data_IF_602477369909
#
_entry.id   IF_602477369909
#
_cell.length_a   1.000
_cell.length_b   1.000
_cell.length_c   1.000
_cell.angle_alpha   90.00
_cell.angle_beta   90.00
_cell.angle_gamma   90.00
#
_symmetry.space_group_name_H-M   'P 1'
#
loop_
_entity.id
_entity.type
_entity.pdbx_description
1 polymer ?
#
# COMPACT_ATOMS: atom_id res chain seq x y z
N UNK A 1 15.49 -88.02 -5.85
CA UNK A 1 16.27 -86.80 -6.77
C UNK A 1 15.92 -85.02 -6.13
N UNK A 2 16.89 -84.98 -5.48
CA UNK A 2 16.98 -83.43 -4.27
C UNK A 2 17.97 -82.92 -5.04
N UNK A 3 17.42 -81.36 -6.20
CA UNK A 3 18.05 -80.34 -6.82
C UNK A 3 18.49 -79.73 -5.46
N UNK A 4 19.79 -79.86 -5.05
CA UNK A 4 20.85 -78.95 -4.09
C UNK A 4 21.10 -77.49 -4.78
N UNK A 5 20.05 -76.52 -4.88
CA UNK A 5 20.62 -75.17 -5.44
C UNK A 5 21.68 -74.76 -4.78
N UNK A 6 23.06 -74.50 -5.12
CA UNK A 6 24.12 -73.64 -4.38
C UNK A 6 23.45 -72.58 -5.19
N UNK A 7 23.43 -71.51 -4.23
CA UNK A 7 23.15 -70.53 -3.68
C UNK A 7 24.57 -69.07 -3.63
N UNK A 8 25.29 -68.85 -4.56
CA UNK A 8 26.85 -68.49 -4.75
C UNK A 8 26.66 -66.89 -4.09
N UNK A 9 26.89 -66.37 -2.63
CA UNK A 9 26.78 -65.66 -1.49
C UNK A 9 28.07 -64.44 -2.62
N UNK A 10 27.16 -63.52 -2.85
CA UNK A 10 27.73 -62.52 -3.91
C UNK A 10 28.47 -61.23 -2.65
N UNK A 11 29.61 -61.26 -2.84
CA UNK A 11 29.90 -59.69 -2.16
C UNK A 11 29.55 -59.03 -1.65
N UNK A 12 29.23 -58.35 0.11
CA UNK A 12 28.58 -57.36 0.20
C UNK A 12 28.90 -55.59 -0.45
N UNK A 13 30.42 -55.55 -0.70
CA UNK A 13 30.57 -54.87 -1.72
C UNK A 13 29.69 -54.74 -3.19
N UNK A 14 29.79 -55.62 -3.44
CA UNK A 14 28.92 -55.98 -5.24
C UNK A 14 27.13 -55.79 -4.61
N UNK A 15 26.40 -55.85 -3.36
CA UNK A 15 24.67 -55.80 -3.09
C UNK A 15 24.80 -54.47 -3.45
N UNK A 16 25.61 -53.10 -2.49
CA UNK A 16 25.50 -52.24 -2.16
C UNK A 16 25.43 -51.07 -3.68
N UNK A 17 26.47 -51.90 -4.67
CA UNK A 17 26.75 -50.96 -6.44
C UNK A 17 25.10 -51.60 -6.84
N UNK A 18 24.95 -52.42 -6.55
CA UNK A 18 23.53 -52.86 -7.42
C UNK A 18 22.47 -51.92 -6.71
N UNK A 19 22.13 -51.98 -5.79
CA UNK A 19 20.74 -50.97 -4.89
C UNK A 19 21.08 -49.83 -5.41
N UNK A 20 22.28 -49.32 -5.24
CA UNK A 20 22.59 -47.66 -5.94
C UNK A 20 22.39 -47.65 -7.47
N UNK A 21 22.88 -48.48 -8.19
CA UNK A 21 22.22 -48.44 -9.35
C UNK A 21 20.96 -48.58 -10.01
N UNK A 22 20.26 -49.10 -8.86
CA UNK A 22 18.72 -49.19 -9.38
C UNK A 22 17.85 -48.32 -8.58
N UNK A 23 18.53 -47.53 -7.57
CA UNK A 23 18.12 -45.91 -7.77
C UNK A 23 18.33 -44.62 -8.48
N UNK A 24 19.74 -45.11 -8.81
CA UNK A 24 19.64 -44.15 -10.12
C UNK A 24 19.08 -44.29 -11.16
N UNK A 25 19.08 -45.40 -11.45
CA UNK A 25 18.14 -45.46 -12.78
C UNK A 25 16.42 -45.00 -12.75
N UNK A 26 15.95 -45.24 -11.22
CA UNK A 26 14.42 -44.47 -10.84
C UNK A 26 14.55 -43.63 -10.90
N UNK A 27 15.76 -42.57 -9.98
CA UNK A 27 16.00 -41.24 -10.38
C UNK A 27 15.86 -40.41 -12.01
N UNK A 28 16.52 -41.47 -12.54
CA UNK A 28 16.39 -40.60 -14.15
C UNK A 28 15.78 -41.22 -14.94
N UNK A 29 14.67 -42.20 -14.23
CA UNK A 29 13.10 -42.35 -15.00
C UNK A 29 12.22 -41.12 -14.23
N UNK A 30 11.94 -41.00 -13.24
CA UNK A 30 11.36 -39.76 -12.24
C UNK A 30 11.48 -38.07 -13.13
N UNK A 31 12.81 -38.17 -13.30
CA UNK A 31 13.32 -37.14 -14.51
C UNK A 31 12.59 -36.90 -15.90
N UNK A 32 13.00 -37.82 -16.51
CA UNK A 32 12.40 -38.17 -17.36
C UNK A 32 11.51 -37.70 -17.77
N UNK A 33 10.23 -38.61 -16.90
CA UNK A 33 8.69 -38.80 -16.64
C UNK A 33 8.42 -36.55 -16.66
N UNK A 34 9.28 -36.60 -15.42
CA UNK A 34 9.24 -34.85 -15.23
C UNK A 34 9.38 -34.26 -16.36
N UNK A 35 10.08 -34.11 -17.59
CA UNK A 35 10.56 -33.62 -18.50
C UNK A 35 9.68 -34.32 -20.27
N UNK A 36 9.16 -35.33 -19.92
CA UNK A 36 7.94 -35.78 -20.78
C UNK A 36 6.47 -35.66 -20.57
N UNK A 37 6.31 -35.86 -19.20
CA UNK A 37 5.39 -35.24 -18.68
C UNK A 37 4.86 -33.98 -18.75
N UNK A 38 4.49 -32.60 -19.81
CA UNK A 38 3.94 -31.69 -18.90
C UNK A 38 2.93 -31.01 -17.99
N UNK A 39 3.38 -32.31 -16.95
CA UNK A 39 2.17 -31.68 -15.93
C UNK A 39 2.29 -30.53 -14.93
N UNK A 40 2.13 -29.60 -15.51
CA UNK A 40 2.18 -28.37 -15.30
C UNK A 40 1.73 -26.99 -16.66
N UNK A 41 1.34 -27.28 -17.36
CA UNK A 41 0.89 -26.37 -18.52
C UNK A 41 0.30 -24.91 -18.27
N UNK A 42 0.36 -24.49 -16.96
CA UNK A 42 -0.61 -23.16 -16.72
C UNK A 42 0.11 -21.99 -16.08
N UNK A 43 1.70 -22.68 -16.37
CA UNK A 43 2.88 -21.00 -15.54
C UNK A 43 3.95 -20.60 -17.01
N UNK A 44 3.38 -20.94 -18.16
CA UNK A 44 4.07 -20.70 -19.28
C UNK A 44 2.84 -20.04 -20.08
N UNK A 45 1.66 -19.23 -20.11
CA UNK A 45 0.77 -18.72 -20.68
C UNK A 45 1.33 -17.33 -19.57
N UNK A 46 1.41 -16.98 -18.24
CA UNK A 46 1.30 -15.59 -17.65
C UNK A 46 3.21 -15.47 -18.13
N UNK A 47 4.11 -16.07 -18.17
CA UNK A 47 5.30 -15.69 -18.63
C UNK A 47 5.45 -14.92 -19.80
N UNK A 48 4.93 -14.74 -21.06
CA UNK A 48 4.45 -13.94 -21.86
C UNK A 48 4.05 -12.79 -21.63
N UNK A 49 2.62 -12.31 -20.66
CA UNK A 49 2.66 -11.34 -19.62
C UNK A 49 3.21 -10.81 -18.86
N UNK A 50 4.45 -11.10 -18.71
CA UNK A 50 5.53 -10.96 -17.48
C UNK A 50 6.36 -10.40 -18.08
N UNK A 51 6.33 -9.82 -19.44
CA UNK A 51 7.74 -8.87 -20.06
C UNK A 51 6.94 -7.62 -20.42
N UNK A 52 6.46 -6.65 -19.42
CA UNK A 52 6.57 -5.52 -19.37
C UNK A 52 7.10 -4.91 -18.80
N UNK A 53 8.64 -4.43 -19.62
CA UNK A 53 9.82 -3.57 -19.27
C UNK A 53 9.08 -2.48 -18.89
N UNK A 54 9.57 -1.71 -17.63
CA UNK A 54 9.82 -0.17 -17.71
C UNK A 54 10.66 0.33 -18.39
N UNK A 55 10.14 1.40 -19.04
CA UNK A 55 10.74 1.53 -20.41
C UNK A 55 11.78 2.90 -19.88
N UNK A 56 12.99 2.86 -19.19
CA UNK A 56 13.59 3.68 -18.53
C UNK A 56 15.36 3.77 -18.82
N UNK A 57 15.42 2.54 -19.74
CA UNK A 57 17.46 2.16 -20.08
C UNK A 57 17.13 1.33 -21.46
N UNK A 58 16.49 2.34 -22.49
CA UNK A 58 16.67 2.12 -24.08
C UNK A 58 17.68 3.68 -24.36
N UNK A 59 18.76 3.16 -24.75
CA UNK A 59 19.72 3.91 -25.19
C UNK A 59 19.48 3.97 -26.38
N UNK A 60 18.87 5.00 -26.93
CA UNK A 60 18.75 4.54 -28.62
C UNK A 60 19.73 5.00 -29.70
N UNK A 61 20.21 4.14 -30.12
CA UNK A 61 21.26 4.31 -31.11
C UNK A 61 20.48 4.99 -32.77
N UNK A 62 20.67 5.75 -33.32
CA UNK A 62 20.34 6.34 -34.13
C UNK A 62 20.48 5.51 -35.72
N UNK A 63 19.87 4.27 -35.62
CA UNK A 63 20.51 4.12 -37.35
C UNK A 63 18.85 3.61 -38.09
N UNK A 64 18.56 3.54 -40.00
CA UNK A 64 17.54 4.03 -40.08
C UNK A 64 16.63 2.86 -40.18
N UNK A 65 15.41 3.49 -40.04
CA UNK A 65 13.92 3.04 -41.00
C UNK A 65 13.74 1.31 -40.61
N UNK A 66 12.66 1.03 -40.10
CA UNK A 66 11.51 0.51 -40.20
C UNK A 66 9.87 0.51 -39.34
N UNK A 67 9.53 1.65 -39.98
CA UNK A 67 8.04 1.58 -39.23
C UNK A 67 7.05 0.44 -38.85
N UNK A 68 7.29 0.36 -37.60
CA UNK A 68 5.93 -0.89 -36.98
C UNK A 68 4.66 -0.03 -36.98
N UNK A 69 3.41 -0.30 -37.79
CA UNK A 69 2.21 0.23 -37.13
C UNK A 69 2.03 -0.73 -36.41
N UNK A 70 2.33 -0.56 -34.89
CA UNK A 70 1.47 -1.90 -34.08
C UNK A 70 -0.02 -0.86 -33.80
N UNK A 71 -1.06 -1.46 -34.47
CA UNK A 71 -2.42 -1.17 -33.77
C UNK A 71 -2.37 -2.42 -32.50
N UNK A 72 -2.48 -2.03 -31.70
CA UNK A 72 -2.60 -2.57 -30.73
C UNK A 72 -4.59 -2.23 -30.33
N UNK A 73 -5.57 -2.42 -30.26
CA UNK A 73 -6.38 -2.43 -30.09
C UNK A 73 -6.62 -3.34 -28.37
N UNK A 74 -6.80 -2.28 -27.87
CA UNK A 74 -6.75 -2.70 -26.46
C UNK A 74 -8.53 -2.95 -26.33
N UNK A 75 -8.72 -4.12 -25.57
CA UNK A 75 -10.31 -4.43 -25.67
C UNK A 75 -10.07 -4.31 -23.97
N UNK A 76 -10.94 -2.90 -24.03
CA UNK A 76 -11.55 -1.61 -23.35
C UNK A 76 -12.43 -2.55 -22.61
N UNK A 77 -12.74 -2.22 -21.30
CA UNK A 77 -14.31 -2.28 -20.73
C UNK A 77 -15.15 -3.69 -20.50
N UNK A 78 -14.94 -4.20 -20.58
CA UNK A 78 -15.81 -5.86 -20.36
C UNK A 78 -15.69 -6.98 -19.41
N UNK A 79 -14.84 -6.68 -18.97
CA UNK A 79 -14.83 -7.53 -17.31
C UNK A 79 -14.49 -6.70 -16.18
N UNK A 80 -14.77 -5.56 -16.05
CA UNK A 80 -15.25 -5.14 -14.28
C UNK A 80 -16.77 -4.87 -14.06
N UNK A 81 -17.97 -5.25 -14.84
CA UNK A 81 -19.42 -5.09 -14.52
C UNK A 81 -19.87 -6.30 -13.85
N UNK A 82 -19.71 -7.35 -13.37
CA UNK A 82 -19.92 -8.39 -12.89
C UNK A 82 -20.02 -8.32 -10.96
N UNK A 83 -19.61 -6.99 -10.22
CA UNK A 83 -19.97 -6.55 -8.89
C UNK A 83 -21.01 -5.98 -8.87
N UNK A 84 -22.12 -6.69 -8.53
CA UNK A 84 -23.21 -5.46 -8.20
C UNK A 84 -22.81 -4.24 -7.63
N UNK A 85 -23.64 -3.15 -8.06
CA UNK A 85 -22.97 -1.78 -7.80
C UNK A 85 -24.17 -1.60 -6.59
N UNK A 86 -23.32 -1.49 -5.16
CA UNK A 86 -24.13 -1.31 -4.07
C UNK A 86 -25.02 0.12 -3.99
N UNK A 87 -26.38 0.44 -3.61
CA UNK A 87 -26.89 1.48 -3.44
C UNK A 87 -26.56 1.89 -1.79
N UNK A 88 -25.42 3.14 -1.87
CA UNK A 88 -25.57 3.37 -0.36
C UNK A 88 -26.42 4.89 0.04
N UNK A 89 -27.30 4.44 1.03
CA UNK A 89 -27.73 5.43 1.79
C UNK A 89 -26.51 6.20 2.92
N UNK A 90 -26.90 7.36 2.55
CA UNK A 90 -25.76 8.77 3.30
C UNK A 90 -26.14 8.64 4.66
N UNK A 91 -25.43 8.34 5.23
CA UNK A 91 -25.29 8.88 6.67
C UNK A 91 -25.70 10.00 7.21
N UNK A 92 -26.17 9.77 8.81
CA UNK A 92 -26.80 11.09 9.31
C UNK A 92 -26.70 12.46 9.10
N UNK A 93 -24.93 12.27 9.60
CA UNK A 93 -23.84 13.07 9.93
C UNK A 93 -23.67 13.82 8.92
N UNK A 94 -23.41 13.48 7.52
CA UNK A 94 -23.01 13.69 6.23
C UNK A 94 -24.21 14.98 5.34
N UNK A 95 -25.99 14.46 5.95
CA UNK A 95 -26.31 15.64 5.95
C UNK A 95 -26.42 17.26 6.16
N UNK A 96 -25.26 16.87 7.41
CA UNK A 96 -24.76 18.88 7.64
C UNK A 96 -23.38 19.22 7.31
N UNK A 97 -23.01 18.07 6.33
CA UNK A 97 -21.84 18.15 5.71
C UNK A 97 -21.73 18.62 4.38
N UNK A 98 -22.92 17.66 3.62
CA UNK A 98 -22.78 17.68 2.26
C UNK A 98 -24.41 18.63 1.86
N UNK A 99 -23.87 20.18 1.42
CA UNK A 99 -24.68 21.20 1.37
C UNK A 99 -24.69 21.10 -0.50
N UNK A 100 -25.25 22.62 -0.73
CA UNK A 100 -25.39 23.13 -1.74
C UNK A 100 -23.98 23.18 -2.56
N UNK A 101 -23.94 22.64 -3.77
CA UNK A 101 -22.12 23.09 -4.45
C UNK A 101 -21.29 22.40 -3.77
N UNK A 102 -21.42 21.37 -2.90
CA UNK A 102 -20.30 20.52 -2.19
C UNK A 102 -19.56 19.45 -3.03
N UNK A 103 -18.15 19.45 -2.96
CA UNK A 103 -17.44 19.35 -3.90
C UNK A 103 -16.85 18.01 -3.17
N UNK A 104 -17.12 16.61 -3.52
CA UNK A 104 -16.58 15.18 -3.01
C UNK A 104 -15.49 14.71 -3.73
N UNK A 105 -14.46 14.34 -2.97
CA UNK A 105 -13.57 13.34 -4.38
C UNK A 105 -13.59 11.69 -3.15
N UNK A 106 -13.51 11.15 -4.45
CA UNK A 106 -14.51 9.89 -4.21
C UNK A 106 -12.93 8.85 -4.28
N UNK A 107 -12.24 8.05 -3.04
CA UNK A 107 -11.12 7.07 -3.42
C UNK A 107 -11.69 6.13 -3.06
N UNK A 108 -11.64 4.62 -4.06
CA UNK A 108 -11.97 3.48 -3.95
C UNK A 108 -13.51 3.34 -4.24
N UNK A 109 -14.43 3.68 -4.80
CA UNK A 109 -15.76 3.76 -4.05
C UNK A 109 -16.73 3.17 -5.47
N UNK A 110 -15.78 2.72 -6.25
CA UNK A 110 -16.13 2.36 -7.52
C UNK A 110 -17.26 1.13 -8.12
N UNK A 111 -17.28 0.21 -6.62
CA UNK A 111 -18.62 -0.44 -6.20
C UNK A 111 -20.13 0.44 -5.55
N UNK A 112 -19.67 1.33 -5.26
CA UNK A 112 -20.92 2.11 -4.34
C UNK A 112 -21.46 3.20 -5.26
N UNK A 113 -22.49 2.73 -5.35
CA UNK A 113 -24.06 4.24 -5.87
C UNK A 113 -23.99 4.78 -4.55
N UNK A 114 -23.57 6.14 -5.37
CA UNK A 114 -23.93 7.54 -3.85
C UNK A 114 -24.69 8.86 -5.09
N UNK A 115 -25.13 8.73 -5.98
CA UNK A 115 -25.76 9.18 -6.92
C UNK A 115 -26.60 10.18 -6.38
N UNK A 116 -27.06 9.98 -5.29
CA UNK A 116 -28.03 10.61 -4.32
C UNK A 116 -27.63 11.38 -3.29
N UNK A 117 -26.55 11.83 -3.05
CA UNK A 117 -25.26 12.02 -2.14
C UNK A 117 -25.26 13.55 -2.34
N UNK A 118 -25.63 14.14 -3.54
CA UNK A 118 -25.01 15.37 -3.95
C UNK A 118 -26.49 16.05 -3.99
N UNK A 119 -26.70 17.35 -3.80
CA UNK A 119 -27.62 18.46 -3.79
C UNK A 119 -27.77 19.16 -5.16
N UNK A 120 -28.54 19.87 -5.33
CA UNK A 120 -28.22 20.93 -6.70
C UNK A 120 -26.74 21.70 -6.71
N UNK A 121 -25.91 21.16 -7.60
CA UNK A 121 -24.78 22.14 -7.91
C UNK A 121 -23.33 21.20 -7.41
N UNK A 122 -23.95 19.96 -6.13
CA UNK A 122 -22.86 19.44 -5.69
C UNK A 122 -22.13 18.82 -7.16
N UNK A 123 -21.20 17.78 -7.03
CA UNK A 123 -20.21 17.13 -7.36
C UNK A 123 -19.54 15.99 -6.80
N UNK A 124 -19.51 14.99 -7.83
CA UNK A 124 -18.70 13.96 -7.25
C UNK A 124 -17.32 13.31 -8.12
N UNK A 125 -16.08 13.54 -7.48
CA UNK A 125 -14.91 13.72 -8.48
C UNK A 125 -14.27 12.15 -7.63
N UNK A 126 -14.65 11.52 -8.76
CA UNK A 126 -13.69 10.13 -8.34
C UNK A 126 -12.10 10.39 -8.93
N UNK A 127 -11.25 9.37 -7.78
CA UNK A 127 -10.02 9.60 -7.85
C UNK A 127 -9.48 8.09 -8.08
N UNK A 128 -9.27 7.48 -9.23
CA UNK A 128 -8.98 6.48 -9.90
C UNK A 128 -7.47 6.33 -9.75
N UNK A 129 -6.68 5.32 -9.11
CA UNK A 129 -5.55 5.24 -8.76
C UNK A 129 -5.49 3.64 -9.15
N UNK A 130 -3.96 2.89 -9.59
CA UNK A 130 -3.89 2.07 -9.64
C UNK A 130 -3.51 1.07 -8.32
N UNK A 131 -4.14 0.23 -8.31
CA UNK A 131 -4.04 -0.76 -7.44
C UNK A 131 -2.91 -1.35 -6.70
N UNK A 132 -2.15 -1.57 -5.34
CA UNK A 132 -0.99 -2.17 -5.44
C UNK A 132 -0.65 -3.73 -5.74
N UNK A 133 -0.03 -4.12 -6.29
CA UNK A 133 0.20 -5.46 -6.86
C UNK A 133 -0.20 -6.61 -5.25
N UNK A 134 -0.74 -7.78 -5.59
CA UNK A 134 -1.19 -8.37 -5.20
C UNK A 134 0.22 -9.77 -4.34
N UNK A 135 1.37 -9.46 -4.79
CA UNK A 135 2.40 -9.60 -4.64
C UNK A 135 3.49 -9.00 -3.56
N UNK A 136 2.93 -7.76 -3.36
CA UNK A 136 3.23 -6.54 -2.65
C UNK A 136 3.40 -7.03 -1.08
N UNK A 137 3.66 -7.54 -0.18
CA UNK A 137 3.37 -7.97 1.54
C UNK A 137 3.92 -7.09 2.23
N UNK A 138 2.95 -6.51 3.30
CA UNK A 138 4.14 -5.66 4.03
C UNK A 138 5.30 -5.68 4.46
N UNK A 139 6.22 -7.02 4.55
CA UNK A 139 7.48 -6.89 4.95
C UNK A 139 7.94 -6.75 3.83
N UNK A 140 7.50 -6.38 2.76
CA UNK A 140 8.51 -5.36 2.27
C UNK A 140 8.76 -4.37 2.24
N UNK A 141 7.69 -3.91 2.74
CA UNK A 141 7.81 -2.20 2.80
C UNK A 141 7.96 -1.92 4.39
N UNK A 142 7.75 -2.64 5.65
CA UNK A 142 8.33 -3.24 6.93
C UNK A 142 8.24 -4.13 7.23
N UNK A 143 9.99 -3.98 6.52
CA UNK A 143 10.90 -5.27 7.17
C UNK A 143 10.98 -5.51 8.51
N UNK A 144 11.67 -7.00 8.92
CA UNK A 144 12.02 -7.09 10.31
C UNK A 144 13.14 -6.32 11.01
N UNK A 145 14.18 -6.43 9.99
CA UNK A 145 15.29 -6.06 10.10
C UNK A 145 15.74 -4.92 9.27
N UNK A 146 16.10 -3.92 9.38
CA UNK A 146 16.75 -3.27 8.31
C UNK A 146 18.33 -3.29 8.40
N UNK A 147 18.95 -2.83 7.12
CA UNK A 147 20.05 -2.94 7.11
C UNK A 147 21.22 -1.77 7.38
N UNK A 148 21.19 -1.21 8.66
CA UNK A 148 21.60 0.00 9.36
C UNK A 148 22.94 0.47 8.52
N UNK A 149 24.05 -0.81 8.16
CA UNK A 149 25.25 -0.92 7.95
C UNK A 149 25.30 -0.38 6.47
N UNK A 150 24.49 -0.98 5.89
CA UNK A 150 24.67 -0.62 4.44
C UNK A 150 25.13 -1.86 4.17
N UNK A 151 25.98 -3.10 4.78
CA UNK A 151 26.31 -4.10 4.49
C UNK A 151 25.97 -5.09 2.86
N UNK A 152 24.58 -5.31 2.72
CA UNK A 152 23.86 -5.20 1.98
C UNK A 152 23.24 -4.42 1.30
N UNK A 153 23.83 -4.81 -0.65
CA UNK A 153 22.75 -4.05 -1.83
C UNK A 153 21.69 -4.59 -1.62
N UNK A 154 20.92 -4.01 -0.23
CA UNK A 154 19.52 -4.59 -0.09
C UNK A 154 18.27 -3.95 -1.27
N UNK A 155 17.53 -4.86 -1.71
CA UNK A 155 16.58 -4.57 -3.25
C UNK A 155 15.88 -2.87 -2.70
N UNK A 156 15.80 -1.88 -2.91
CA UNK A 156 15.13 -0.94 -2.67
C UNK A 156 13.61 -1.02 -2.83
N UNK A 157 13.17 -0.35 -1.69
CA UNK A 157 11.75 -0.02 -1.13
C UNK A 157 10.96 0.21 -2.04
N UNK A 158 10.04 -0.95 -2.00
CA UNK A 158 8.89 -0.69 -3.05
C UNK A 158 8.01 0.52 -3.56
N UNK A 159 7.92 1.14 -4.38
CA UNK A 159 6.99 2.55 -4.48
C UNK A 159 5.25 2.05 -4.33
N UNK A 160 4.81 2.26 -3.59
CA UNK A 160 3.13 2.51 -3.80
C UNK A 160 2.82 3.43 -5.01
N UNK A 161 1.87 2.62 -5.41
CA UNK A 161 1.20 3.24 -6.89
C UNK A 161 0.02 4.55 -5.98
N UNK A 162 0.19 5.58 -6.36
CA UNK A 162 -0.25 7.04 -6.26
C UNK A 162 -0.98 7.81 -7.23
N UNK A 163 -2.56 8.37 -6.76
CA UNK A 163 -2.77 8.91 -7.87
C UNK A 163 -2.07 10.20 -8.63
N UNK A 164 -2.27 11.11 -10.01
CA UNK A 164 -1.63 12.30 -10.20
C UNK A 164 -2.13 12.95 -9.48
N UNK A 165 -1.92 13.84 -8.11
CA UNK A 165 -3.15 14.53 -7.70
C UNK A 165 -2.91 15.87 -8.57
N UNK A 166 -1.74 15.93 -9.53
CA UNK A 166 -2.00 17.46 -10.36
C UNK A 166 -3.20 17.73 -11.62
N UNK A 167 -3.52 16.44 -11.91
CA UNK A 167 -4.52 16.51 -12.71
C UNK A 167 -5.92 16.84 -12.06
N UNK A 168 -6.59 17.37 -11.06
CA UNK A 168 -7.26 17.43 -10.35
C UNK A 168 -7.24 19.10 -9.86
N UNK A 169 -7.75 20.41 -11.18
CA UNK A 169 -7.59 21.55 -11.05
C UNK A 169 -8.45 21.92 -9.75
N UNK A 170 -9.61 21.22 -9.26
CA UNK A 170 -10.80 21.86 -8.20
C UNK A 170 -10.83 21.18 -6.72
N UNK A 171 -10.61 22.10 -5.78
CA UNK A 171 -10.49 21.80 -4.61
C UNK A 171 -11.81 20.94 -3.72
N UNK A 172 -11.41 19.93 -3.12
CA UNK A 172 -12.55 19.04 -2.54
C UNK A 172 -13.20 19.83 -1.54
N UNK A 173 -14.20 19.72 -0.70
CA UNK A 173 -14.68 20.25 0.17
C UNK A 173 -14.80 18.90 1.24
N UNK A 174 -14.82 17.56 0.81
CA UNK A 174 -15.06 16.40 1.77
C UNK A 174 -13.99 15.08 0.94
N UNK A 175 -13.33 14.43 1.80
CA UNK A 175 -12.89 13.26 0.85
C UNK A 175 -13.53 12.29 1.60
N UNK A 176 -14.04 10.69 0.64
CA UNK A 176 -14.62 10.08 1.14
C UNK A 176 -14.17 8.97 0.39
N UNK A 177 -13.64 7.63 1.35
CA UNK A 177 -12.77 6.48 0.62
C UNK A 177 -13.28 5.16 1.71
N UNK A 178 -13.59 4.21 0.92
CA UNK A 178 -14.03 2.81 1.18
C UNK A 178 -12.37 1.96 1.10
N UNK A 179 -12.42 2.16 2.26
CA UNK A 179 -10.84 1.20 3.36
C UNK A 179 -11.29 -0.52 2.67
N UNK A 180 -10.53 -1.09 2.21
CA UNK A 180 -10.62 -2.64 2.38
C UNK A 180 -10.35 -3.62 3.90
N UNK A 181 -10.82 -3.83 4.50
CA UNK A 181 -10.85 -4.37 5.41
C UNK A 181 -11.44 -6.24 5.66
N UNK A 182 -10.21 -6.60 6.18
CA UNK A 182 -10.80 -8.36 5.90
C UNK A 182 -10.58 -8.98 7.05
N UNK A 183 -10.94 -7.72 8.12
CA UNK A 183 -11.09 -8.38 9.81
C UNK A 183 -11.92 -9.74 9.55
N UNK A 184 -11.86 -10.70 10.36
CA UNK A 184 -11.28 -11.16 11.39
C UNK A 184 -9.54 -11.45 11.48
N UNK A 185 -9.66 -11.73 9.50
CA UNK A 185 -8.28 -13.11 9.37
C UNK A 185 -6.81 -11.94 9.94
N UNK A 186 -6.15 -13.50 9.91
CA UNK A 186 -4.47 -12.96 10.61
C UNK A 186 -3.94 -11.99 10.06
N UNK A 187 -3.62 -10.74 10.35
CA UNK A 187 -2.72 -9.56 9.57
C UNK A 187 -3.84 -8.57 8.87
N UNK A 188 -5.05 -8.27 8.87
CA UNK A 188 -5.96 -7.82 8.55
C UNK A 188 -5.13 -6.60 8.49
N UNK A 189 -4.69 -6.04 9.91
CA UNK A 189 -4.45 -4.80 10.11
C UNK A 189 -3.15 -4.54 9.29
N UNK A 190 -2.40 -5.27 8.46
CA UNK A 190 -0.91 -5.18 8.07
C UNK A 190 -1.21 -5.28 6.44
N UNK A 191 -2.18 -5.16 6.09
CA UNK A 191 -2.77 -4.91 4.52
C UNK A 191 -2.29 -3.86 3.89
N UNK A 192 -1.59 -3.68 3.34
CA UNK A 192 -0.82 -2.87 1.79
C UNK A 192 -2.16 -2.51 1.26
N UNK A 193 -2.72 -2.94 0.50
CA UNK A 193 -3.74 -2.26 0.32
C UNK A 193 -4.56 -1.48 0.76
N UNK A 194 -5.06 -1.78 2.15
CA UNK A 194 -5.54 -0.87 3.21
C UNK A 194 -4.76 0.11 3.37
N UNK A 195 -3.65 -0.02 3.38
CA UNK A 195 -2.60 1.19 4.11
C UNK A 195 -2.64 2.04 2.59
N UNK A 196 -2.80 1.87 1.18
CA UNK A 196 -2.64 2.56 -0.16
C UNK A 196 -3.63 3.46 -0.16
N UNK A 197 -4.70 3.08 -0.01
CA UNK A 197 -6.07 4.08 0.44
C UNK A 197 -6.39 4.95 1.58
N UNK A 198 -5.55 4.68 2.10
CA UNK A 198 -5.53 5.40 3.39
C UNK A 198 -4.60 6.73 2.97
N UNK A 199 -3.41 6.57 2.29
CA UNK A 199 -2.61 7.05 1.99
C UNK A 199 -3.03 8.15 0.94
N UNK A 200 -3.62 7.23 0.00
CA UNK A 200 -3.97 8.47 -1.17
C UNK A 200 -5.19 9.25 -0.59
N UNK A 201 -6.41 9.29 -0.11
CA UNK A 201 -7.28 9.94 1.19
C UNK A 201 -6.50 10.82 1.80
N UNK A 202 -5.32 10.69 2.02
CA UNK A 202 -4.68 11.31 3.21
C UNK A 202 -3.95 12.40 2.41
N UNK A 203 -3.24 12.02 1.44
CA UNK A 203 -2.50 12.86 0.46
C UNK A 203 -3.60 13.67 -0.20
N UNK A 204 -4.74 13.13 -1.25
CA UNK A 204 -5.66 14.04 -1.71
C UNK A 204 -6.05 14.75 -0.74
N UNK A 205 -6.37 14.56 0.73
CA UNK A 205 -6.98 15.96 1.09
C UNK A 205 -6.12 17.03 1.59
N UNK A 206 -4.68 16.71 1.61
CA UNK A 206 -3.49 17.62 1.58
C UNK A 206 -3.35 18.18 0.38
N UNK A 207 -3.42 17.72 -0.58
CA UNK A 207 -2.94 18.39 -2.06
C UNK A 207 -3.88 19.39 -2.53
N UNK A 208 -5.44 18.20 -2.75
CA UNK A 208 -6.52 19.08 -3.35
C UNK A 208 -7.87 19.49 -2.32
N UNK A 209 -7.43 19.15 -1.12
CA UNK A 209 -8.41 19.70 0.02
C UNK A 209 -8.82 21.26 0.05
N UNK A 210 -9.97 21.59 0.04
CA UNK A 210 -10.18 23.06 0.68
C UNK A 210 -10.60 22.68 2.29
N UNK A 211 -9.40 23.50 2.52
CA UNK A 211 -9.50 23.83 4.07
C UNK A 211 -10.22 25.05 4.37
N UNK A 212 -10.58 24.39 5.98
CA UNK A 212 -11.42 25.83 6.74
C UNK A 212 -10.74 27.02 7.43
N UNK A 213 -11.05 28.08 7.62
CA UNK A 213 -9.98 29.21 8.55
C UNK A 213 -9.21 28.27 9.76
N UNK A 214 -9.83 27.13 10.13
CA UNK A 214 -9.04 26.51 11.27
C UNK A 214 -8.07 25.55 10.73
N UNK A 215 -7.67 25.42 9.38
CA UNK A 215 -6.91 24.43 8.75
C UNK A 215 -7.58 23.40 9.06
N UNK A 216 -8.99 22.88 9.11
CA UNK A 216 -9.19 21.44 9.28
C UNK A 216 -10.65 20.95 7.72
N UNK A 217 -10.13 20.16 7.70
CA UNK A 217 -10.92 19.34 6.58
C UNK A 217 -11.43 18.16 6.76
N UNK A 218 -12.54 17.74 6.16
CA UNK A 218 -13.23 16.63 5.86
C UNK A 218 -12.84 15.36 5.79
N UNK A 219 -12.63 14.28 6.30
CA UNK A 219 -12.22 13.15 5.96
C UNK A 219 -13.65 11.75 6.18
N UNK A 220 -14.31 11.36 5.44
CA UNK A 220 -15.23 10.06 5.85
C UNK A 220 -14.39 9.24 5.24
N UNK A 221 -14.79 8.05 6.06
CA UNK A 221 -14.01 6.95 6.18
C UNK A 221 -15.10 5.73 5.86
N UNK A 222 -15.34 4.72 5.43
CA UNK A 222 -16.13 3.83 5.36
C UNK A 222 -15.78 2.49 5.22
N UNK A 223 -15.51 1.83 6.48
CA UNK A 223 -14.56 0.56 6.30
C UNK A 223 -15.66 0.12 8.17
N UNK A 224 -15.67 -1.39 8.07
CA UNK A 224 -16.16 -2.19 9.15
C UNK A 224 -14.58 -2.32 10.29
N UNK A 225 -13.38 -2.75 9.76
CA UNK A 225 -12.23 -2.29 10.20
C UNK A 225 -11.81 -0.64 10.71
N UNK A 226 -11.65 -0.52 12.03
CA UNK A 226 -11.09 0.90 12.72
C UNK A 226 -10.06 1.15 11.68
N UNK A 227 -10.47 2.70 10.92
CA UNK A 227 -9.21 3.12 10.51
C UNK A 227 -7.20 3.48 10.70
N UNK A 228 -6.31 3.24 10.14
CA UNK A 228 -5.07 3.25 10.95
C UNK A 228 -5.08 4.77 11.97
N UNK A 229 -4.67 4.49 12.88
CA UNK A 229 -4.63 5.87 14.01
C UNK A 229 -3.71 6.50 13.74
N UNK A 230 -2.09 5.77 12.92
CA UNK A 230 -1.12 6.54 12.45
C UNK A 230 -1.42 7.37 11.78
N UNK A 231 -2.33 7.41 10.78
CA UNK A 231 -2.89 8.60 10.00
C UNK A 231 -3.89 9.72 9.81
N UNK A 232 -4.91 8.69 9.99
CA UNK A 232 -6.22 9.36 10.97
C UNK A 232 -6.43 9.40 12.51
N UNK A 233 -6.15 10.29 13.54
CA UNK A 233 -6.02 10.17 14.63
C UNK A 233 -7.31 10.41 15.52
N UNK A 234 -7.13 9.64 16.74
CA UNK A 234 -8.44 9.71 17.65
C UNK A 234 -9.49 10.84 18.17
N UNK A 235 -8.29 12.09 18.68
CA UNK A 235 -8.69 13.42 18.76
C UNK A 235 -9.08 13.99 17.33
N UNK A 236 -9.14 13.44 16.37
CA UNK A 236 -9.96 14.16 15.07
C UNK A 236 -11.17 13.39 14.56
N UNK A 237 -11.48 12.32 15.13
CA UNK A 237 -12.60 11.80 14.88
C UNK A 237 -13.60 12.38 15.51
N UNK A 238 -14.93 12.78 14.74
CA UNK A 238 -15.80 13.48 15.56
C UNK A 238 -17.00 12.53 15.82
N UNK A 239 -17.05 11.66 14.53
CA UNK A 239 -18.82 10.63 14.50
C UNK A 239 -18.34 9.60 13.81
N UNK A 240 -19.33 8.38 14.55
CA UNK A 240 -18.67 6.97 14.04
C UNK A 240 -20.41 6.62 13.94
N UNK A 241 -20.64 6.27 12.43
CA UNK A 241 -22.61 5.80 12.42
C UNK A 241 -22.21 4.30 11.51
N UNK A 242 -22.26 3.44 12.32
CA UNK A 242 -22.25 2.03 12.23
C UNK A 242 -20.39 1.83 11.26
N UNK A 243 -20.32 1.70 9.92
CA UNK A 243 -19.35 1.43 9.24
C UNK A 243 -18.46 3.00 8.97
N UNK A 244 -19.16 3.79 9.21
CA UNK A 244 -18.76 5.35 8.56
C UNK A 244 -17.88 5.69 9.78
N UNK A 245 -16.73 6.32 9.46
CA UNK A 245 -15.90 7.27 9.96
C UNK A 245 -15.64 8.75 9.62
N UNK A 246 -16.29 9.53 10.38
CA UNK A 246 -15.80 10.96 10.09
C UNK A 246 -14.88 11.83 11.04
N UNK A 247 -14.05 11.97 10.23
CA UNK A 247 -12.62 13.12 11.01
C UNK A 247 -12.65 14.29 10.70
N UNK A 248 -12.15 15.29 10.97
CA UNK A 248 -12.19 16.60 10.77
C UNK A 248 -10.73 16.54 10.94
N UNK A 249 -9.60 16.31 10.30
CA UNK A 249 -8.43 16.30 10.07
C UNK A 249 -7.47 17.78 10.06
N UNK A 250 -6.11 18.17 11.06
CA UNK A 250 -5.31 19.08 10.75
C UNK A 250 -4.71 19.00 9.86
N UNK A 251 -4.32 19.98 9.19
CA UNK A 251 -3.35 20.12 8.14
C UNK A 251 -2.10 19.55 8.04
N UNK A 252 -1.81 20.96 9.26
CA UNK A 252 -0.59 20.35 9.20
C UNK A 252 0.17 19.23 9.97
N UNK A 253 -0.66 18.54 11.08
CA UNK A 253 -0.87 17.20 11.48
C UNK A 253 -0.67 16.02 10.23
N UNK A 254 -1.48 16.15 9.29
CA UNK A 254 -1.59 15.42 8.28
C UNK A 254 -0.36 15.50 7.30
N UNK A 255 -0.01 16.46 6.74
CA UNK A 255 1.06 17.07 6.12
C UNK A 255 2.22 16.24 6.21
N UNK A 256 2.32 16.21 7.82
CA UNK A 256 4.00 16.01 8.52
C UNK A 256 3.26 14.30 8.26
N UNK A 257 2.46 14.01 8.21
CA UNK A 257 2.02 12.16 8.51
C UNK A 257 2.82 11.37 6.87
N UNK A 258 2.10 12.79 5.40
CA UNK A 258 2.04 12.03 4.09
C UNK A 258 3.46 12.62 3.86
N UNK A 259 4.10 13.22 4.60
CA UNK A 259 5.46 13.53 4.26
C UNK A 259 6.77 12.49 4.24
N UNK A 260 5.92 12.28 5.49
CA UNK A 260 7.60 10.92 5.74
C UNK A 260 7.29 9.58 4.69
N UNK A 261 8.39 9.27 5.03
CA UNK A 261 8.79 8.15 4.41
C UNK A 261 7.96 6.97 4.80
N UNK A 262 6.90 5.68 3.64
CA UNK A 262 6.20 4.98 3.38
C UNK A 262 7.66 3.96 3.93
N UNK A 263 7.40 3.02 4.98
CA UNK A 263 7.83 1.72 5.43
C UNK A 263 9.41 2.26 5.87
N UNK A 264 9.65 0.98 7.00
CA UNK A 264 10.86 0.99 7.38
C UNK A 264 11.96 0.93 6.27
N UNK A 265 11.87 0.17 5.49
CA UNK A 265 12.51 -0.01 3.80
C UNK A 265 13.23 1.35 3.77
N UNK A 266 11.98 2.57 3.59
CA UNK A 266 13.02 3.65 3.43
C UNK A 266 14.13 4.52 4.48
N UNK A 267 14.07 3.67 5.24
CA UNK A 267 14.97 4.15 6.34
C UNK A 267 16.15 4.06 6.28
N UNK A 268 16.84 3.10 5.44
CA UNK A 268 18.38 2.66 5.64
C UNK A 268 18.16 3.58 3.98
N UNK A 269 18.36 4.48 3.85
CA UNK A 269 18.59 5.35 2.96
C UNK A 269 19.88 5.74 2.31
N UNK A 270 20.99 5.18 1.44
CA UNK A 270 22.33 5.78 1.05
C UNK A 270 22.30 6.89 1.63
N UNK A 271 23.77 7.50 2.75
CA UNK A 271 24.07 9.11 2.94
C UNK A 271 24.10 9.65 1.58
N UNK A 272 24.62 8.41 0.47
CA UNK A 272 25.74 9.92 -0.57
C UNK A 272 25.04 9.16 -2.41
N UNK A 273 23.78 9.40 -2.58
CA UNK A 273 23.48 9.47 -3.69
C UNK A 273 22.84 10.93 -4.03
N UNK A 274 23.19 11.98 -3.88
CA UNK A 274 22.94 13.31 -4.41
C UNK A 274 24.17 14.36 -4.70
N UNK A 275 25.25 13.63 -5.10
CA UNK A 275 26.58 14.80 -5.55
C UNK A 275 26.04 15.16 -7.22
N UNK A 276 24.94 16.71 -7.27
CA UNK A 276 24.87 17.75 -8.20
C UNK A 276 23.75 18.26 -8.54
N UNK A 277 23.24 19.05 -7.18
CA UNK A 277 22.82 20.85 -7.44
C UNK A 277 23.10 21.42 -6.78
N UNK A 278 24.08 22.53 -6.23
CA UNK A 278 24.07 23.28 -5.33
C UNK A 278 23.03 24.36 -5.28
N UNK A 279 21.86 23.95 -5.09
CA UNK A 279 20.85 25.48 -4.55
C UNK A 279 21.20 25.50 -2.85
N UNK A 280 21.95 26.75 -2.91
CA UNK A 280 21.82 27.03 -1.12
C UNK A 280 20.56 26.98 -0.29
N UNK A 281 20.36 26.09 0.54
CA UNK A 281 20.05 25.93 1.87
C UNK A 281 20.98 27.10 2.67
N UNK A 282 19.94 27.71 2.65
CA UNK A 282 20.61 29.35 3.76
C UNK A 282 20.38 28.31 5.16
N UNK A 283 21.83 28.39 5.72
CA UNK A 283 21.98 27.92 7.45
C UNK A 283 20.97 29.01 8.31
N UNK A 284 20.49 27.68 8.81
CA UNK A 284 19.80 28.59 9.92
C UNK A 284 21.04 28.47 10.93
N UNK A 285 21.13 29.88 11.59
CA UNK A 285 21.63 29.96 12.54
C UNK A 285 21.52 29.70 13.89
N UNK A 286 22.94 28.54 13.98
CA UNK A 286 22.82 27.73 15.63
C UNK A 286 22.69 28.75 16.70
N UNK A 287 21.23 28.12 16.98
CA UNK A 287 20.33 28.96 18.34
C UNK A 287 20.91 28.87 19.67
N UNK A 288 21.73 29.35 20.18
CA UNK A 288 22.44 29.70 21.32
C UNK A 288 21.93 28.95 22.45
N UNK A 289 22.53 28.00 23.47
CA UNK A 289 22.03 27.27 24.42
C UNK A 289 21.15 28.55 25.74
N UNK A 290 19.61 27.61 26.05
CA UNK A 290 19.41 28.67 27.09
C UNK A 290 20.14 29.14 28.24
N UNK A 291 20.01 30.55 28.89
CA UNK A 291 20.66 30.31 30.65
C UNK A 291 20.03 29.56 31.45
N UNK A 292 20.82 28.74 32.14
CA UNK A 292 20.69 28.20 33.27
C UNK A 292 19.69 28.46 34.19
N UNK A 293 18.20 28.03 34.56
CA UNK A 293 17.57 29.05 35.21
C UNK A 293 17.53 28.80 36.83
N UNK A 294 17.24 29.92 37.45
CA UNK A 294 17.88 30.01 39.08
C UNK A 294 16.60 29.38 39.61
N UNK A 295 16.76 28.89 40.73
CA UNK A 295 16.08 27.92 42.08
C UNK A 295 15.03 28.82 42.13
N UNK A 296 13.79 28.77 42.04
CA UNK A 296 12.79 29.71 42.97
C UNK A 296 11.50 28.92 43.37
N UNK A 297 11.40 29.23 44.08
CA UNK A 297 10.18 28.42 45.26
C UNK A 297 8.95 27.97 44.54
N UNK A 298 8.69 26.84 44.87
CA UNK A 298 7.08 26.75 45.62
C UNK A 298 5.90 27.04 44.36
N UNK A 299 5.77 26.09 43.34
CA UNK A 299 3.75 26.17 43.01
C UNK A 299 3.61 24.56 43.00
N UNK A 300 2.90 24.35 43.86
CA UNK A 300 1.95 23.03 43.66
C UNK A 300 1.90 22.71 42.64
N UNK A 301 1.75 21.47 42.31
CA UNK A 301 1.53 20.51 40.93
C UNK A 301 -0.14 21.18 40.77
N UNK A 302 -0.62 21.52 39.66
CA UNK A 302 -2.26 21.52 39.10
C UNK A 302 -2.24 20.28 38.58
N UNK A 303 -3.36 19.21 38.62
CA UNK A 303 -3.02 17.82 38.08
C UNK A 303 -3.21 18.23 36.64
N UNK A 304 -2.52 16.88 36.22
CA UNK A 304 -2.10 16.71 34.32
C UNK A 304 -4.09 16.64 34.14
N UNK A 305 -4.70 17.70 33.65
CA UNK A 305 -5.45 17.52 32.80
C UNK A 305 -5.55 16.33 31.80
N UNK A 306 -6.68 15.53 32.61
CA UNK A 306 -6.53 13.84 32.03
C UNK A 306 -6.89 13.82 30.46
N UNK A 307 -6.00 13.98 29.73
CA UNK A 307 -6.27 12.73 28.13
C UNK A 307 -7.72 12.71 27.83
N UNK A 308 -8.75 13.36 27.49
CA UNK A 308 -9.79 12.45 28.02
C UNK A 308 -9.60 11.15 26.56
N UNK A 309 -9.98 10.44 26.69
CA UNK A 309 -9.64 9.09 25.78
C UNK A 309 -11.09 9.31 25.25
N UNK A 310 -11.00 9.43 23.72
CA UNK A 310 -12.35 9.73 23.01
C UNK A 310 -13.31 8.52 22.96
N UNK A 311 -14.02 8.18 23.98
CA UNK A 311 -15.05 7.25 24.02
C UNK A 311 -14.77 6.42 22.63
N UNK A 312 -15.57 7.12 21.69
CA UNK A 312 -15.38 6.58 19.65
C UNK A 312 -14.47 5.68 19.60
N UNK A 313 -13.40 6.05 20.19
CA UNK A 313 -11.83 5.39 19.58
C UNK A 313 -11.16 4.07 20.17
N UNK A 314 -12.41 3.70 21.42
CA UNK A 314 -12.02 2.68 22.13
C UNK A 314 -12.15 1.17 21.20
N UNK A 315 -10.90 0.32 21.44
CA UNK A 315 -11.27 -0.88 20.63
C UNK A 315 -11.77 -1.51 21.57
N UNK A 316 -13.39 -2.41 20.89
CA UNK A 316 -14.08 -3.15 21.81
C UNK A 316 -13.34 -3.89 22.75
#
# INVERSE_FOLDING_TARGET
>A
MVFKKMIKSTSSKSLIIRINLIFLSFFLLLYVILILCPSASDYHERAALLVRCSLRDCHHKKENGIKMKAVLEEPKSQLKSLRGVIKREKPSFLKGIIGKGTKIGMVNMDNEDVSNWTSENGRIIPVPFEPVSEMLEWKHIFPEWIDEEEEYSGSSCPDIPMPDFDEYDERMDVIVARLPCRFPEEGWNRDVSRLQVHLVAAKMAVTRGRWDWNGRMKVVLLSECRPMVEIFRCGEMVEREGDWWYYRVDKGKLEQKVGMPMGSCSLALPLWDKKGESTKSTMYPKSKPPPKARDGDGARPTPLSSTRRNPMCAVP
#
